data_IF_677986254968
#
_entry.id   IF_677986254968
#
_cell.length_a   1.000
_cell.length_b   1.000
_cell.length_c   1.000
_cell.angle_alpha   90.00
_cell.angle_beta   90.00
_cell.angle_gamma   90.00
#
_symmetry.space_group_name_H-M   'P 1'
#
loop_
_entity.id
_entity.type
_entity.pdbx_description
1 polymer ?
#
# COMPACT_ATOMS: atom_id res chain seq x y z
N UNK A 1 1.53 5.99 12.41
CA UNK A 1 0.60 5.94 11.13
C UNK A 1 1.45 5.58 9.92
N UNK A 2 1.32 4.15 9.97
CA UNK A 2 1.37 3.36 8.80
C UNK A 2 1.21 4.08 7.56
N UNK A 3 2.29 5.01 6.43
CA UNK A 3 1.64 5.21 5.43
C UNK A 3 0.96 4.32 4.47
N UNK A 4 -0.19 4.07 3.98
CA UNK A 4 -1.06 3.23 2.79
C UNK A 4 -0.32 4.01 1.91
N UNK A 5 0.83 3.16 1.26
CA UNK A 5 0.60 3.45 -0.42
C UNK A 5 -0.32 2.90 -0.78
N UNK A 6 -0.47 3.57 -1.35
CA UNK A 6 -1.50 3.23 -3.19
C UNK A 6 -0.36 3.06 -4.32
N UNK A 7 0.13 1.79 -4.33
CA UNK A 7 0.82 1.32 -5.58
C UNK A 7 0.41 1.48 -6.48
N UNK A 8 0.83 3.11 -7.26
CA UNK A 8 0.03 2.91 -8.44
C UNK A 8 1.28 2.73 -9.67
N UNK A 9 1.53 1.23 -9.96
CA UNK A 9 2.45 1.05 -10.73
C UNK A 9 2.08 1.54 -12.22
N UNK A 10 2.86 2.55 -12.60
CA UNK A 10 3.35 3.19 -13.83
C UNK A 10 4.48 2.34 -14.21
N UNK A 11 3.39 1.92 -15.09
CA UNK A 11 3.88 0.95 -16.18
C UNK A 11 4.73 2.12 -17.14
N UNK A 12 6.44 2.46 -16.86
CA UNK A 12 7.23 3.31 -17.58
C UNK A 12 7.10 3.04 -19.15
N UNK A 13 6.30 3.70 -19.55
CA UNK A 13 6.90 3.51 -21.00
C UNK A 13 7.75 4.55 -21.01
N UNK A 14 9.10 4.07 -20.90
CA UNK A 14 10.49 4.76 -20.94
C UNK A 14 9.88 5.66 -23.09
N UNK A 15 9.49 6.41 -22.70
CA UNK A 15 9.71 7.62 -23.91
C UNK A 15 11.17 8.12 -24.01
N UNK A 16 11.59 7.40 -24.97
CA UNK A 16 13.24 7.77 -25.29
C UNK A 16 12.88 8.73 -26.26
N UNK A 17 12.65 9.93 -25.88
CA UNK A 17 13.21 11.17 -26.87
C UNK A 17 15.09 10.92 -27.36
N UNK A 18 14.74 10.12 -28.33
CA UNK A 18 16.13 9.36 -29.29
C UNK A 18 16.52 10.98 -29.54
N UNK A 19 17.88 11.95 -28.83
CA UNK A 19 18.38 12.72 -29.48
C UNK A 19 19.23 12.43 -30.30
N UNK A 20 19.30 10.99 -31.13
CA UNK A 20 20.14 10.47 -32.01
C UNK A 20 20.46 11.14 -33.30
N UNK A 21 22.05 11.61 -32.93
CA UNK A 21 22.01 12.63 -34.20
C UNK A 21 22.46 11.92 -35.34
N UNK A 22 22.42 10.65 -35.48
CA UNK A 22 22.40 9.71 -36.80
C UNK A 22 21.77 8.68 -36.87
N UNK A 23 20.98 7.83 -37.90
CA UNK A 23 20.14 7.06 -37.48
C UNK A 23 20.54 5.55 -37.40
N UNK A 24 21.62 5.65 -37.85
CA UNK A 24 22.67 4.12 -37.10
C UNK A 24 23.12 4.06 -35.68
N UNK A 25 23.09 5.23 -34.89
CA UNK A 25 23.78 5.01 -33.51
C UNK A 25 22.27 5.20 -32.29
N UNK A 26 21.00 5.15 -33.20
CA UNK A 26 19.87 4.78 -32.42
C UNK A 26 19.39 3.40 -32.90
N UNK A 27 19.57 2.50 -33.83
CA UNK A 27 19.36 1.14 -34.24
C UNK A 27 20.41 0.09 -33.47
N UNK A 28 22.00 0.80 -32.78
CA UNK A 28 22.25 0.24 -31.81
C UNK A 28 22.29 0.49 -31.07
N UNK A 29 21.63 1.44 -30.46
CA UNK A 29 21.18 1.78 -29.22
C UNK A 29 19.92 0.76 -28.66
N UNK A 30 18.94 0.65 -29.64
CA UNK A 30 18.02 -0.18 -29.78
C UNK A 30 18.44 -1.93 -29.73
N UNK A 31 19.14 -2.23 -30.53
CA UNK A 31 19.75 -3.48 -30.21
C UNK A 31 20.63 -4.17 -29.39
N UNK A 32 21.12 -3.26 -28.64
CA UNK A 32 21.62 -2.94 -26.80
C UNK A 32 20.73 -2.95 -26.23
N UNK A 33 19.82 -2.49 -26.11
CA UNK A 33 18.26 -2.35 -24.94
C UNK A 33 17.76 -4.04 -25.58
N UNK A 34 17.63 -4.56 -26.49
CA UNK A 34 16.59 -5.36 -26.38
C UNK A 34 17.72 -6.91 -26.00
N UNK A 35 18.80 -6.57 -26.45
CA UNK A 35 20.14 -7.69 -25.54
C UNK A 35 19.90 -7.41 -24.06
N UNK A 36 19.79 -6.40 -23.80
CA UNK A 36 20.13 -5.89 -22.10
C UNK A 36 18.24 -6.57 -21.59
N UNK A 37 17.58 -6.44 -22.26
CA UNK A 37 15.69 -7.51 -21.84
C UNK A 37 16.15 -9.08 -21.76
N UNK A 38 16.77 -9.00 -23.30
CA UNK A 38 16.68 -10.45 -23.15
C UNK A 38 17.55 -11.47 -22.03
N UNK A 39 19.20 -10.35 -21.86
CA UNK A 39 19.60 -11.31 -20.80
C UNK A 39 18.65 -10.74 -18.98
N UNK A 40 18.50 -9.78 -18.89
CA UNK A 40 17.17 -9.76 -17.87
C UNK A 40 16.24 -10.85 -18.02
N UNK A 41 15.18 -11.38 -18.87
CA UNK A 41 14.18 -12.03 -18.53
C UNK A 41 14.87 -13.48 -18.66
N UNK A 42 16.09 -14.22 -19.57
CA UNK A 42 16.77 -14.94 -19.02
C UNK A 42 17.62 -15.27 -17.71
N UNK A 43 17.28 -14.04 -16.85
CA UNK A 43 18.25 -14.30 -15.45
C UNK A 43 17.10 -14.67 -14.68
N UNK A 44 15.68 -14.73 -14.99
CA UNK A 44 14.67 -14.71 -13.95
C UNK A 44 14.06 -16.45 -14.00
N UNK A 45 13.93 -17.06 -12.99
CA UNK A 45 13.28 -18.62 -12.50
C UNK A 45 11.73 -18.68 -12.59
N UNK A 46 11.54 -18.47 -13.29
CA UNK A 46 9.54 -18.91 -13.09
C UNK A 46 9.27 -20.11 -13.23
N UNK A 47 8.45 -20.12 -12.05
CA UNK A 47 8.39 -21.35 -11.23
C UNK A 47 6.62 -21.64 -11.49
N UNK A 48 5.92 -23.16 -11.91
CA UNK A 48 4.60 -23.60 -12.19
C UNK A 48 4.66 -24.95 -10.94
N UNK A 49 3.26 -25.09 -10.52
CA UNK A 49 2.91 -25.94 -9.81
C UNK A 49 2.87 -25.15 -8.56
N UNK A 50 2.55 -26.56 -7.02
CA UNK A 50 2.18 -25.24 -6.12
C UNK A 50 3.35 -24.39 -5.15
N UNK A 51 3.08 -23.65 -5.28
CA UNK A 51 3.99 -22.72 -4.31
C UNK A 51 3.62 -22.28 -3.09
N UNK A 52 4.12 -22.15 -1.98
CA UNK A 52 3.54 -21.73 -0.55
C UNK A 52 4.34 -19.75 -0.55
N UNK A 53 3.13 -19.17 -0.28
CA UNK A 53 3.05 -17.63 -0.08
C UNK A 53 3.12 -17.69 1.47
N UNK A 54 4.11 -16.41 1.08
CA UNK A 54 3.98 -15.48 2.83
C UNK A 54 4.18 -16.13 3.81
N UNK A 55 5.14 -17.27 4.14
CA UNK A 55 5.58 -18.43 5.15
C UNK A 55 4.24 -18.72 5.83
N UNK A 56 3.53 -19.24 4.58
CA UNK A 56 2.19 -20.29 4.75
C UNK A 56 0.82 -19.82 4.88
N UNK A 57 0.84 -18.38 4.85
CA UNK A 57 -0.09 -17.50 5.00
C UNK A 57 -1.48 -18.46 3.78
N UNK A 58 -0.77 -18.56 2.31
CA UNK A 58 -1.24 -18.92 1.43
C UNK A 58 -0.72 -19.85 0.28
N UNK A 59 -1.81 -20.41 -0.42
CA UNK A 59 -0.70 -21.12 -1.42
C UNK A 59 -1.40 -21.00 -2.69
N UNK A 60 -0.27 -20.64 -3.34
CA UNK A 60 -0.74 -20.81 -5.30
C UNK A 60 -0.49 -22.23 -5.73
N UNK A 61 -1.30 -22.42 -6.59
CA UNK A 61 -1.56 -23.25 -7.13
C UNK A 61 -1.08 -22.93 -9.30
N UNK A 62 0.01 -22.46 -9.87
CA UNK A 62 0.01 -22.03 -11.26
C UNK A 62 0.02 -23.12 -12.22
N UNK A 63 -0.65 -23.35 -13.07
CA UNK A 63 -1.21 -24.26 -13.84
C UNK A 63 0.10 -23.90 -15.38
N UNK A 64 0.09 -24.79 -16.42
CA UNK A 64 1.04 -24.64 -16.88
C UNK A 64 0.56 -23.42 -18.42
N UNK A 65 -0.66 -22.95 -18.13
CA UNK A 65 -1.24 -21.47 -18.85
C UNK A 65 -0.57 -20.19 -18.37
N UNK A 66 0.77 -20.68 -17.03
CA UNK A 66 0.74 -19.50 -16.18
C UNK A 66 2.40 -19.93 -15.48
N UNK A 67 3.05 -18.86 -15.24
CA UNK A 67 3.92 -18.68 -14.56
C UNK A 67 4.58 -17.75 -13.54
N UNK A 68 5.30 -17.87 -12.43
CA UNK A 68 5.11 -16.91 -11.41
C UNK A 68 6.89 -16.86 -10.90
N UNK A 69 7.23 -16.22 -10.77
CA UNK A 69 7.96 -15.74 -9.90
C UNK A 69 7.80 -14.90 -8.28
N UNK A 70 8.96 -15.82 -7.57
CA UNK A 70 9.23 -15.42 -5.81
C UNK A 70 9.52 -14.02 -5.40
N UNK A 71 9.06 -14.26 -4.10
CA UNK A 71 9.25 -12.50 -3.65
C UNK A 71 10.41 -12.04 -3.81
N UNK A 72 11.60 -12.49 -3.98
CA UNK A 72 12.91 -11.66 -4.15
C UNK A 72 13.11 -11.19 -5.70
N UNK A 73 12.70 -12.12 -6.48
CA UNK A 73 12.64 -11.74 -7.85
C UNK A 73 11.35 -11.08 -8.66
N UNK A 74 10.70 -11.22 -7.27
CA UNK A 74 9.39 -10.43 -7.97
C UNK A 74 9.19 -8.42 -7.49
N UNK A 75 10.48 -8.66 -6.68
CA UNK A 75 10.62 -7.50 -5.75
C UNK A 75 11.54 -6.72 -6.78
N UNK A 76 12.78 -7.40 -7.54
CA UNK A 76 13.58 -7.12 -8.40
C UNK A 76 12.52 -6.48 -9.68
N UNK A 77 11.79 -7.06 -9.96
CA UNK A 77 10.94 -6.77 -11.13
C UNK A 77 10.01 -5.60 -10.92
N UNK A 78 9.32 -5.79 -9.93
CA UNK A 78 8.60 -4.54 -9.77
C UNK A 78 9.26 -3.24 -9.19
N UNK A 79 9.83 -3.36 -8.33
CA UNK A 79 10.48 -1.78 -7.75
C UNK A 79 11.85 -1.63 -8.52
N UNK A 80 12.63 -2.42 -9.02
CA UNK A 80 14.15 -1.98 -10.01
C UNK A 80 13.22 -2.11 -11.02
N UNK A 81 12.99 -2.76 -11.92
CA UNK A 81 12.94 -3.23 -13.61
C UNK A 81 11.66 -2.40 -13.63
N UNK A 82 10.55 -2.51 -13.27
CA UNK A 82 9.26 -1.63 -13.86
C UNK A 82 9.40 0.30 -13.14
N UNK A 83 10.52 -0.02 -12.55
CA UNK A 83 9.94 1.58 -11.38
C UNK A 83 9.07 1.93 -10.26
N UNK A 84 8.78 1.15 -9.60
CA UNK A 84 7.76 1.48 -8.34
C UNK A 84 8.24 1.63 -7.87
N UNK A 85 7.84 2.61 -6.09
CA UNK A 85 8.70 2.97 -4.97
C UNK A 85 8.79 1.83 -4.39
N UNK A 86 10.09 1.50 -3.65
CA UNK A 86 10.84 0.66 -2.84
C UNK A 86 9.70 0.35 -1.51
N UNK A 87 9.45 -0.34 -1.58
CA UNK A 87 8.99 -1.18 -0.17
C UNK A 87 8.40 -2.55 0.21
N UNK A 88 7.27 -2.62 0.95
CA UNK A 88 7.05 -4.32 0.80
C UNK A 88 7.41 -5.30 0.09
N UNK A 89 8.14 -6.48 -0.02
CA UNK A 89 8.25 -6.91 -1.23
C UNK A 89 6.95 -7.87 -1.41
N UNK A 90 6.52 -7.95 -2.68
CA UNK A 90 5.20 -8.70 -2.88
C UNK A 90 5.89 -10.08 -2.40
N UNK A 91 4.47 -10.41 -2.39
CA UNK A 91 4.70 -12.77 -2.68
C UNK A 91 4.81 -12.95 -3.65
N UNK A 92 5.36 -12.12 -4.72
CA UNK A 92 5.30 -13.34 -5.89
C UNK A 92 4.38 -12.16 -7.14
N UNK A 93 5.04 -12.20 -8.28
CA UNK A 93 3.99 -11.95 -9.85
C UNK A 93 4.19 -13.09 -10.48
N UNK A 94 2.25 -13.14 -10.77
CA UNK A 94 2.20 -13.95 -12.06
C UNK A 94 1.66 -13.49 -13.12
N UNK A 95 2.74 -13.86 -14.46
CA UNK A 95 2.29 -14.10 -15.45
C UNK A 95 1.57 -14.53 -16.37
N UNK A 96 1.14 -14.82 -17.13
CA UNK A 96 0.69 -15.40 -18.28
C UNK A 96 1.98 -16.27 -18.93
N UNK A 97 2.01 -17.37 -19.21
CA UNK A 97 2.43 -18.49 -19.82
C UNK A 97 3.81 -17.79 -20.86
N UNK A 98 2.94 -17.04 -21.92
CA UNK A 98 3.68 -16.29 -23.33
C UNK A 98 4.23 -14.95 -22.70
N UNK A 99 3.92 -14.12 -21.92
CA UNK A 99 4.58 -13.26 -21.57
C UNK A 99 5.63 -13.31 -20.51
N UNK A 100 6.57 -12.02 -20.49
CA UNK A 100 7.95 -12.24 -19.77
C UNK A 100 7.48 -10.74 -18.69
N UNK A 101 8.89 -10.42 -17.75
CA UNK A 101 8.84 -9.22 -16.71
C UNK A 101 9.61 -8.39 -17.69
N UNK A 102 9.63 -8.43 -19.18
CA UNK A 102 10.56 -7.26 -20.02
C UNK A 102 9.68 -7.11 -20.99
N UNK A 103 8.42 -7.92 -21.37
CA UNK A 103 7.80 -7.25 -22.31
C UNK A 103 7.21 -6.20 -22.39
N UNK A 104 6.75 -5.31 -23.40
CA UNK A 104 6.45 -4.12 -23.72
C UNK A 104 4.80 -4.06 -23.26
N UNK A 105 3.98 -5.39 -23.78
CA UNK A 105 2.53 -5.85 -23.44
C UNK A 105 1.96 -6.72 -23.06
N UNK A 106 1.02 -6.77 -22.88
CA UNK A 106 0.50 -8.02 -21.78
C UNK A 106 0.07 -7.40 -20.21
N UNK A 107 -0.19 -8.33 -19.00
CA UNK A 107 -0.55 -8.29 -17.92
C UNK A 107 0.15 -9.17 -16.91
N UNK A 108 0.18 -8.47 -15.99
CA UNK A 108 1.14 -9.99 -14.70
C UNK A 108 0.04 -9.10 -13.55
N UNK A 109 -0.38 -10.07 -12.51
CA UNK A 109 -0.79 -9.68 -11.59
C UNK A 109 0.10 -9.65 -10.33
N UNK A 110 0.66 -9.02 -9.45
CA UNK A 110 1.27 -8.52 -8.68
C UNK A 110 0.64 -8.76 -7.61
N UNK A 111 0.98 -10.37 -6.69
CA UNK A 111 0.49 -10.94 -5.51
C UNK A 111 1.53 -10.52 -3.96
N UNK A 112 0.25 -9.58 -3.03
CA UNK A 112 0.42 -9.10 -1.85
C UNK A 112 -0.43 -9.64 -0.81
N UNK A 113 -0.11 -9.83 0.48
CA UNK A 113 -1.04 -9.57 1.46
C UNK A 113 -0.70 -8.50 2.30
N UNK A 114 -1.89 -7.84 2.62
CA UNK A 114 -2.41 -7.11 3.80
C UNK A 114 -2.80 -7.55 4.88
N UNK A 115 -1.69 -7.49 6.29
CA UNK A 115 -2.49 -7.70 7.62
C UNK A 115 -2.81 -6.96 8.29
N UNK A 116 -4.48 -6.42 7.63
CA UNK A 116 -5.36 -5.34 7.80
C UNK A 116 -6.43 -6.12 9.40
N UNK A 117 -6.06 -7.51 9.56
CA UNK A 117 -7.21 -7.64 10.32
C UNK A 117 -8.54 -8.45 9.35
N UNK A 118 -9.18 -8.98 10.44
CA UNK A 118 -10.39 -9.71 9.89
C UNK A 118 -11.27 -8.45 9.36
N UNK A 119 -11.63 -8.45 7.99
CA UNK A 119 -12.45 -7.72 7.32
C UNK A 119 -14.09 -8.08 7.14
N UNK A 120 -14.63 -7.54 8.32
CA UNK A 120 -16.34 -8.01 7.62
C UNK A 120 -16.71 -7.36 6.44
N UNK A 121 -17.83 -8.62 5.91
CA UNK A 121 -18.14 -8.39 4.80
C UNK A 121 -20.06 -7.66 4.63
N UNK A 122 -20.55 -7.55 6.31
CA UNK A 122 -21.45 -7.21 6.42
C UNK A 122 -22.55 -5.53 5.39
N UNK A 123 -21.32 -5.08 4.95
CA UNK A 123 -21.70 -4.09 4.18
C UNK A 123 -21.91 -4.28 2.83
N UNK A 124 -20.99 -5.30 1.79
CA UNK A 124 -21.02 -5.57 0.56
C UNK A 124 -22.15 -4.93 -0.43
N UNK A 125 -23.61 -5.90 0.66
CA UNK A 125 -24.80 -5.38 -0.52
C UNK A 125 -25.09 -4.01 -0.35
N UNK A 126 -24.70 -3.21 0.57
CA UNK A 126 -25.13 -1.32 0.90
C UNK A 126 -24.15 -0.43 0.02
N UNK A 127 -23.48 -0.71 -0.74
CA UNK A 127 -22.40 0.18 -1.35
C UNK A 127 -23.33 0.33 -2.38
N UNK A 128 -23.14 1.76 -2.90
CA UNK A 128 -23.19 2.63 -3.76
C UNK A 128 -22.03 3.09 -4.64
N UNK A 129 -22.00 1.66 -5.77
CA UNK A 129 -20.93 1.83 -6.48
C UNK A 129 -20.69 3.19 -7.42
N UNK A 130 -21.53 4.02 -7.79
CA UNK A 130 -21.56 4.92 -8.40
C UNK A 130 -21.44 6.32 -7.98
N UNK A 131 -21.80 6.39 -6.41
CA UNK A 131 -21.47 7.29 -5.80
C UNK A 131 -19.87 6.91 -5.03
N UNK A 132 -19.50 5.88 -4.71
CA UNK A 132 -18.42 5.66 -4.53
C UNK A 132 -17.10 5.74 -6.01
N UNK A 133 -18.01 5.75 -6.95
CA UNK A 133 -17.13 6.33 -8.13
C UNK A 133 -17.07 7.57 -8.02
N UNK A 134 -17.73 8.52 -7.45
CA UNK A 134 -18.02 9.97 -8.06
C UNK A 134 -16.66 10.46 -6.47
N UNK A 135 -16.56 9.93 -5.79
CA UNK A 135 -15.71 9.66 -4.35
C UNK A 135 -14.42 9.62 -4.80
N UNK A 136 -14.34 8.71 -5.33
CA UNK A 136 -12.98 8.57 -5.99
C UNK A 136 -12.46 9.23 -7.41
N UNK A 137 -12.92 9.96 -8.11
CA UNK A 137 -12.67 11.05 -9.01
C UNK A 137 -12.24 12.19 -8.10
N UNK A 138 -13.03 12.60 -7.37
CA UNK A 138 -13.01 13.81 -6.44
C UNK A 138 -11.74 13.37 -5.74
N UNK A 139 -11.25 12.38 -5.21
CA UNK A 139 -10.05 12.16 -4.89
C UNK A 139 -8.93 11.93 -5.51
N UNK A 140 -9.25 11.53 -7.12
CA UNK A 140 -8.07 11.74 -8.13
C UNK A 140 -7.42 13.20 -8.55
N UNK A 141 -8.79 13.81 -8.07
CA UNK A 141 -8.31 15.28 -8.39
C UNK A 141 -7.08 16.12 -7.84
N UNK A 142 -7.53 15.41 -6.27
CA UNK A 142 -6.37 15.86 -5.04
C UNK A 142 -5.27 15.35 -5.64
N UNK A 143 -5.13 13.84 -5.59
CA UNK A 143 -3.61 13.16 -5.59
C UNK A 143 -3.18 13.68 -6.99
N UNK A 144 -3.42 13.98 -7.90
CA UNK A 144 -3.17 14.79 -9.17
C UNK A 144 -2.50 16.53 -8.73
N UNK A 145 -2.82 16.68 -7.69
CA UNK A 145 -2.33 17.81 -7.42
C UNK A 145 -1.05 17.67 -6.72
N UNK A 146 -0.95 16.79 -5.68
CA UNK A 146 0.19 15.89 -5.04
C UNK A 146 1.00 15.72 -5.97
N UNK A 147 1.04 14.78 -6.63
CA UNK A 147 1.46 13.75 -7.87
C UNK A 147 2.42 15.48 -8.70
N UNK A 148 1.43 16.42 -9.33
CA UNK A 148 2.28 17.32 -9.83
C UNK A 148 3.25 18.48 -9.09
N UNK A 149 2.84 18.43 -7.60
CA UNK A 149 3.83 19.52 -6.66
C UNK A 149 5.33 18.23 -6.84
N UNK A 150 5.34 16.91 -7.01
CA UNK A 150 6.48 16.29 -6.94
C UNK A 150 6.99 15.56 -8.44
N UNK A 151 6.66 16.38 -9.34
CA UNK A 151 6.80 16.29 -10.48
C UNK A 151 7.14 14.59 -11.07
N UNK A 152 5.50 14.02 -10.68
CA UNK A 152 5.39 12.91 -11.18
C UNK A 152 3.66 13.00 -12.12
N UNK A 153 4.04 11.98 -13.05
CA UNK A 153 3.04 12.18 -14.21
C UNK A 153 1.50 12.33 -12.92
N UNK A 154 0.32 12.74 -14.01
CA UNK A 154 -0.98 12.79 -13.30
C UNK A 154 -1.41 11.63 -13.80
N UNK A 155 -2.56 10.92 -13.30
CA UNK A 155 -3.55 10.36 -13.80
C UNK A 155 -5.10 10.51 -13.49
N UNK A 156 -5.60 10.39 -14.64
CA UNK A 156 -7.05 10.60 -14.59
C UNK A 156 -7.93 9.67 -14.51
N UNK A 157 -8.97 9.42 -13.49
CA UNK A 157 -9.51 8.24 -13.34
C UNK A 157 -10.49 8.81 -14.48
N UNK A 158 -11.37 7.67 -15.01
CA UNK A 158 -11.99 8.25 -15.91
C UNK A 158 -13.46 7.26 -15.79
N UNK A 159 -13.71 6.05 -15.10
CA UNK A 159 -14.70 5.22 -14.71
C UNK A 159 -13.80 3.69 -14.25
N UNK A 160 -15.40 3.15 -14.41
CA UNK A 160 -14.51 1.43 -14.29
C UNK A 160 -14.81 1.10 -15.47
N UNK A 161 -13.70 0.00 -15.79
CA UNK A 161 -13.44 -0.49 -17.36
C UNK A 161 -14.16 -2.26 -16.65
N UNK A 162 -14.15 -2.54 -15.13
CA UNK A 162 -14.73 -3.49 -14.82
C UNK A 162 -15.89 -3.30 -13.12
N UNK A 163 -16.69 -3.25 -13.36
CA UNK A 163 -17.78 -2.43 -11.97
C UNK A 163 -17.28 -3.50 -10.70
N UNK A 164 -17.06 -2.62 -9.44
CA UNK A 164 -17.01 -3.52 -8.08
C UNK A 164 -18.10 -5.00 -8.18
N UNK A 165 -17.56 -6.25 -7.92
CA UNK A 165 -18.32 -7.37 -7.67
C UNK A 165 -17.68 -7.67 -6.32
N UNK A 166 -18.58 -7.90 -5.45
CA UNK A 166 -18.21 -8.94 -4.38
C UNK A 166 -18.70 -10.41 -4.23
N UNK A 167 -18.52 -11.80 -4.48
CA UNK A 167 -18.25 -12.53 -4.15
C UNK A 167 -18.89 -13.42 -2.90
N UNK A 168 -19.49 -13.76 -2.10
CA UNK A 168 -19.56 -13.86 -0.56
C UNK A 168 -19.26 -15.09 -0.65
N UNK A 169 -19.69 -16.21 -1.57
CA UNK A 169 -19.34 -17.68 -1.23
C UNK A 169 -18.11 -17.69 -0.98
N UNK A 170 -17.60 -17.27 -2.12
CA UNK A 170 -15.72 -17.02 -2.10
C UNK A 170 -14.87 -16.30 -1.48
N UNK A 171 -15.50 -15.25 -0.92
CA UNK A 171 -14.91 -14.49 -0.52
C UNK A 171 -13.89 -13.50 -1.26
N UNK A 172 -14.52 -13.16 -2.01
CA UNK A 172 -13.62 -12.65 -3.07
C UNK A 172 -14.09 -10.79 -3.63
N UNK A 173 -13.30 -10.19 -3.43
CA UNK A 173 -13.82 -8.58 -4.20
C UNK A 173 -13.02 -8.81 -5.63
N UNK A 174 -13.74 -8.32 -6.57
CA UNK A 174 -12.53 -7.66 -7.58
C UNK A 174 -13.32 -6.11 -8.34
N UNK A 175 -12.75 -5.68 -9.16
CA UNK A 175 -12.82 -4.42 -10.01
C UNK A 175 -11.98 -4.31 -10.68
N UNK A 176 -12.17 -3.57 -11.98
CA UNK A 176 -11.08 -2.52 -12.93
C UNK A 176 -11.87 -1.42 -13.21
N UNK A 177 -10.70 -0.30 -12.86
CA UNK A 177 -10.33 0.83 -13.14
C UNK A 177 -9.67 1.49 -14.58
N UNK A 178 -10.47 2.46 -15.19
CA UNK A 178 -9.92 3.06 -16.26
C UNK A 178 -8.93 4.43 -16.16
N UNK A 179 -7.90 4.40 -16.53
CA UNK A 179 -7.01 5.75 -16.33
C UNK A 179 -6.67 6.47 -17.38
N UNK A 180 -6.68 7.94 -17.45
CA UNK A 180 -6.04 8.17 -18.71
C UNK A 180 -4.90 9.01 -18.04
N UNK A 181 -3.49 9.22 -18.94
CA UNK A 181 -2.29 9.07 -18.24
C UNK A 181 -1.80 10.02 -19.43
N UNK A 182 -1.41 11.78 -19.29
CA UNK A 182 -1.16 12.48 -20.29
C UNK A 182 0.13 12.16 -21.22
N UNK A 183 0.18 11.83 -22.37
CA UNK A 183 1.18 11.30 -23.60
C UNK A 183 1.11 10.11 -23.70
N UNK A 184 0.64 9.21 -23.30
CA UNK A 184 0.26 7.70 -23.16
C UNK A 184 -1.11 7.88 -24.41
N UNK A 185 -0.61 6.69 -25.26
CA UNK A 185 -1.81 6.83 -26.95
C UNK A 185 -2.62 5.76 -26.16
N UNK A 186 -2.47 5.01 -25.55
CA UNK A 186 -3.59 4.44 -24.76
C UNK A 186 -3.68 4.12 -22.91
N UNK A 187 -5.50 4.11 -22.80
CA UNK A 187 -5.83 3.97 -21.34
C UNK A 187 -5.43 2.88 -20.76
N UNK A 188 -4.61 3.10 -19.33
CA UNK A 188 -4.48 2.39 -18.68
C UNK A 188 -5.26 1.39 -17.45
N UNK A 189 -5.82 0.44 -17.50
CA UNK A 189 -6.58 -0.71 -17.04
C UNK A 189 -5.64 -0.66 -15.53
N UNK A 190 -6.48 -0.78 -14.34
CA UNK A 190 -6.36 -1.19 -13.52
C UNK A 190 -6.85 -2.22 -12.46
N UNK A 191 -6.84 -3.52 -12.16
CA UNK A 191 -7.41 -4.45 -12.32
C UNK A 191 -6.98 -5.17 -10.94
N UNK A 192 -8.09 -4.88 -9.71
CA UNK A 192 -7.88 -5.04 -8.48
C UNK A 192 -8.77 -6.66 -7.75
N UNK A 193 -8.12 -7.25 -7.05
CA UNK A 193 -8.68 -8.35 -6.87
C UNK A 193 -8.08 -8.79 -5.02
N UNK A 194 -9.01 -8.73 -4.82
CA UNK A 194 -9.21 -8.60 -3.00
C UNK A 194 -9.95 -10.41 -2.53
N UNK A 195 -8.86 -10.95 -1.69
CA UNK A 195 -9.40 -12.63 -1.80
C UNK A 195 -9.45 -12.46 0.00
N UNK A 196 -10.21 -12.43 0.70
CA UNK A 196 -10.74 -12.04 2.20
C UNK A 196 -9.69 -13.35 3.03
N UNK A 197 -9.12 -12.95 4.43
CA UNK A 197 -8.32 -14.11 5.01
C UNK A 197 -8.89 -13.63 6.26
N UNK A 198 -8.69 -14.76 7.27
CA UNK A 198 -8.65 -14.45 8.88
C UNK A 198 -8.03 -12.79 9.27
N UNK A 199 -7.07 -13.04 8.99
CA UNK A 199 -5.72 -11.77 9.62
C UNK A 199 -5.87 -10.99 8.18
N UNK A 200 -6.07 -10.58 7.16
CA UNK A 200 -5.81 -9.69 6.33
C UNK A 200 -6.61 -10.03 5.11
N UNK A 201 -5.92 -9.22 3.70
CA UNK A 201 -6.08 -9.64 2.70
C UNK A 201 -5.53 -9.96 1.85
N UNK A 202 -5.68 -11.26 0.87
CA UNK A 202 -4.76 -11.31 -0.31
C UNK A 202 -5.05 -10.44 -1.27
N UNK A 203 -4.24 -9.91 -2.54
CA UNK A 203 -4.41 -8.67 -3.37
C UNK A 203 -3.60 -9.06 -4.23
N UNK A 204 -4.24 -9.50 -5.33
CA UNK A 204 -3.63 -9.47 -6.89
C UNK A 204 -3.94 -8.57 -7.71
N UNK A 205 -3.06 -7.51 -8.21
CA UNK A 205 -3.22 -6.59 -8.99
C UNK A 205 -2.20 -6.28 -10.11
N UNK A 206 -3.80 -6.13 -11.09
CA UNK A 206 -2.80 -6.02 -12.70
C UNK A 206 -2.78 -4.55 -12.71
N UNK A 207 -1.90 -4.14 -13.64
CA UNK A 207 -1.61 -3.04 -14.49
C UNK A 207 -1.33 -3.11 -15.67
N UNK A 208 -2.38 -2.19 -16.87
CA UNK A 208 -1.64 -3.15 -18.33
C UNK A 208 -2.76 -1.77 -19.03
N UNK A 209 -2.07 -1.62 -20.41
CA UNK A 209 -3.42 -1.29 -21.20
C UNK A 209 -4.62 -1.63 -21.10
N UNK A 210 -6.10 -0.87 -21.58
CA UNK A 210 -7.02 -1.45 -21.41
C UNK A 210 -7.49 -2.58 -22.59
N UNK A 211 -6.49 -2.88 -23.61
CA UNK A 211 -6.63 -3.58 -24.37
C UNK A 211 -6.77 -5.09 -24.15
N UNK A 212 -5.91 -5.36 -23.23
CA UNK A 212 -5.76 -6.31 -21.99
C UNK A 212 -6.71 -6.60 -21.20
N UNK A 213 -8.21 -5.83 -21.01
CA UNK A 213 -9.48 -6.07 -20.16
C UNK A 213 -9.83 -7.37 -20.56
N UNK A 214 -10.32 -7.53 -21.49
CA UNK A 214 -10.56 -9.02 -21.80
C UNK A 214 -9.70 -10.49 -21.65
N UNK A 215 -8.65 -10.34 -22.16
CA UNK A 215 -7.43 -11.23 -21.83
C UNK A 215 -8.01 -11.52 -20.39
N UNK A 216 -7.73 -10.51 -19.48
CA UNK A 216 -8.26 -10.38 -17.68
C UNK A 216 -8.83 -11.17 -17.68
N UNK A 217 -10.15 -10.54 -17.92
CA UNK A 217 -11.29 -11.21 -17.64
C UNK A 217 -11.73 -12.74 -17.69
N UNK A 218 -11.21 -13.02 -18.80
CA UNK A 218 -11.21 -14.07 -19.31
C UNK A 218 -10.64 -15.60 -19.02
N UNK A 219 -9.19 -15.25 -18.29
CA UNK A 219 -8.27 -15.63 -17.05
C UNK A 219 -8.67 -15.68 -15.28
N UNK A 220 -10.08 -14.47 -15.18
CA UNK A 220 -10.14 -13.96 -14.19
C UNK A 220 -10.58 -15.40 -13.18
N UNK A 221 -11.43 -16.27 -13.10
CA UNK A 221 -12.31 -16.96 -12.37
C UNK A 221 -10.96 -18.67 -12.27
N UNK A 222 -10.11 -18.62 -13.55
CA UNK A 222 -8.31 -19.35 -13.46
C UNK A 222 -7.64 -18.61 -12.26
N UNK A 223 -7.01 -17.84 -11.96
CA UNK A 223 -6.60 -16.84 -11.46
C UNK A 223 -6.89 -17.06 -10.20
N UNK A 224 -8.18 -16.85 -9.47
CA UNK A 224 -9.14 -17.15 -8.54
C UNK A 224 -9.15 -18.61 -7.80
N UNK A 225 -9.13 -19.45 -8.55
CA UNK A 225 -8.90 -20.82 -8.21
C UNK A 225 -7.30 -21.19 -8.14
N UNK A 226 -6.57 -20.37 -8.58
CA UNK A 226 -4.89 -20.77 -8.18
C UNK A 226 -4.90 -20.48 -6.57
N UNK A 227 -5.49 -19.30 -5.94
CA UNK A 227 -5.10 -18.98 -4.67
C UNK A 227 -5.70 -19.39 -3.48
N UNK A 228 -5.00 -20.30 -2.84
CA UNK A 228 -5.96 -20.57 -1.18
C UNK A 228 -5.40 -20.26 -0.22
N UNK A 229 -5.78 -19.76 1.28
CA UNK A 229 -5.48 -19.56 2.02
C UNK A 229 -5.47 -21.27 2.64
N UNK A 230 -4.20 -20.91 3.87
CA UNK A 230 -3.69 -22.28 4.22
C UNK A 230 -5.13 -22.68 5.60
N UNK A 231 -4.95 -23.78 6.14
CA UNK A 231 -5.96 -23.94 7.20
C UNK A 231 -4.95 -23.08 8.66
N UNK A 232 -5.64 -22.46 8.83
CA UNK A 232 -5.74 -21.30 10.14
C UNK A 232 -5.66 -19.85 9.76
N UNK A 233 -5.32 -19.86 8.36
CA UNK A 233 -6.31 -18.35 7.68
C UNK A 233 -6.63 -18.26 6.67
N UNK A 234 -8.06 -19.28 6.69
CA UNK A 234 -8.89 -18.86 5.67
C UNK A 234 -9.93 -18.12 6.46
N UNK A 235 -10.42 -16.92 5.60
CA UNK A 235 -11.72 -16.39 6.53
C UNK A 235 -12.81 -16.83 7.23
N UNK A 236 -13.04 -17.94 6.83
CA UNK A 236 -14.00 -18.92 8.31
C UNK A 236 -13.23 -19.32 9.54
N UNK A 237 -11.81 -19.57 9.47
CA UNK A 237 -10.96 -19.33 10.54
C UNK A 237 -11.17 -18.42 11.89
N UNK A 238 -11.65 -17.47 11.40
CA UNK A 238 -11.36 -16.48 12.30
C UNK A 238 -12.40 -16.57 13.75
N UNK A 239 -11.64 -16.07 15.00
CA UNK A 239 -11.50 -16.05 16.31
C UNK A 239 -12.00 -14.95 16.67
N UNK A 240 -13.08 -14.80 17.45
CA UNK A 240 -13.53 -13.43 17.61
C UNK A 240 -13.07 -12.70 19.10
N UNK A 241 -12.45 -14.10 20.10
CA UNK A 241 -11.30 -13.95 21.05
C UNK A 241 -10.16 -13.41 21.03
N UNK A 242 -9.61 -13.91 20.00
CA UNK A 242 -8.06 -14.02 19.54
C UNK A 242 -7.51 -12.96 18.68
N UNK A 243 -8.31 -12.64 17.24
CA UNK A 243 -8.47 -12.10 16.31
C UNK A 243 -8.68 -11.02 16.03
N UNK A 244 -8.23 -9.89 15.74
CA UNK A 244 -8.19 -8.64 15.70
C UNK A 244 -9.42 -8.04 14.52
N UNK A 245 -10.00 -7.41 14.60
CA UNK A 245 -11.51 -6.77 13.62
C UNK A 245 -10.67 -5.25 12.69
N UNK A 246 -10.58 -5.61 11.72
CA UNK A 246 -9.91 -4.66 10.98
C UNK A 246 -11.03 -3.30 11.11
N UNK A 247 -10.05 -2.27 10.86
CA UNK A 247 -11.29 -1.06 10.71
C UNK A 247 -11.65 -0.85 9.27
N UNK A 248 -11.59 -1.51 7.97
CA UNK A 248 -11.61 -1.41 6.76
C UNK A 248 -12.84 -2.16 6.27
N UNK A 249 -13.69 -1.65 5.78
CA UNK A 249 -14.82 -2.35 4.99
C UNK A 249 -14.63 -2.60 3.47
N UNK A 250 -15.68 -3.82 2.92
CA UNK A 250 -15.61 -3.62 1.57
C UNK A 250 -15.60 -2.32 0.90
N UNK A 251 -16.44 -1.32 1.24
CA UNK A 251 -15.99 -0.30 0.04
C UNK A 251 -15.12 0.63 0.52
N UNK A 252 -14.58 0.35 2.04
CA UNK A 252 -13.46 0.90 2.13
C UNK A 252 -11.95 -0.04 1.16
N UNK A 253 -12.07 -1.09 1.22
CA UNK A 253 -11.11 -2.21 0.08
C UNK A 253 -11.12 -1.49 -1.36
N UNK A 254 -12.57 -1.25 -2.30
CA UNK A 254 -12.22 -0.83 -3.16
C UNK A 254 -11.62 0.69 -3.23
N UNK A 255 -12.37 1.19 -2.14
CA UNK A 255 -11.72 2.92 -2.02
C UNK A 255 -10.50 3.33 -2.00
N UNK A 256 -9.56 2.51 -1.47
CA UNK A 256 -8.34 2.26 -1.10
C UNK A 256 -8.25 3.10 0.37
N UNK A 257 -9.31 3.27 1.09
CA UNK A 257 -9.34 4.42 2.51
C UNK A 257 -10.13 3.91 3.65
N UNK A 258 -9.64 3.60 4.47
CA UNK A 258 -10.91 3.19 5.64
C UNK A 258 -11.92 4.42 5.97
N UNK A 259 -13.38 3.74 5.42
CA UNK A 259 -14.21 4.27 5.04
C UNK A 259 -15.21 4.19 6.79
N UNK A 260 -15.18 5.36 7.36
CA UNK A 260 -15.95 5.09 8.78
C UNK A 260 -17.30 4.75 8.45
N UNK A 261 -17.23 3.67 9.20
CA UNK A 261 -18.10 2.81 9.52
C UNK A 261 -19.36 3.89 10.11
N UNK A 262 -20.94 3.67 10.01
CA UNK A 262 -21.54 4.34 10.33
C UNK A 262 -21.88 4.17 12.05
N UNK A 263 -21.57 3.60 12.62
CA UNK A 263 -21.57 3.15 13.91
C UNK A 263 -19.99 3.65 14.57
N UNK A 264 -19.16 3.60 14.00
CA UNK A 264 -17.85 3.50 14.84
C UNK A 264 -17.63 5.15 15.34
N UNK A 265 -17.57 6.44 14.28
CA UNK A 265 -17.65 7.77 15.20
C UNK A 265 -18.53 7.80 16.12
N UNK A 266 -20.40 7.07 15.77
CA UNK A 266 -21.12 7.36 17.06
C UNK A 266 -20.16 7.14 18.03
N UNK A 267 -19.23 5.66 18.23
CA UNK A 267 -19.02 5.17 19.76
C UNK A 267 -17.56 5.87 19.87
N UNK A 268 -16.92 6.81 18.73
CA UNK A 268 -15.42 7.19 19.17
C UNK A 268 -16.64 8.60 19.47
N UNK A 269 -17.40 9.02 19.02
CA UNK A 269 -17.65 10.20 20.05
C UNK A 269 -18.45 10.58 21.08
N UNK A 270 -18.83 9.38 21.57
CA UNK A 270 -19.18 8.63 22.72
C UNK A 270 -18.19 8.57 23.80
N UNK A 271 -16.91 8.08 23.53
CA UNK A 271 -16.04 8.20 23.97
C UNK A 271 -15.06 9.57 24.11
N UNK A 272 -15.50 10.37 23.26
CA UNK A 272 -14.27 11.87 22.76
C UNK A 272 -14.19 12.77 23.97
N UNK A 273 -15.17 12.53 25.27
CA UNK A 273 -15.37 13.20 26.56
C UNK A 273 -14.36 12.86 27.43
N UNK A 274 -14.27 11.62 27.53
CA UNK A 274 -13.02 10.84 27.86
C UNK A 274 -11.70 11.00 27.74
N UNK A 275 -11.75 11.27 26.20
CA UNK A 275 -9.96 11.01 25.64
C UNK A 275 -10.15 12.43 26.14
N UNK A 276 -10.65 13.52 25.54
CA UNK A 276 -10.61 14.69 26.73
C UNK A 276 -10.32 15.16 27.61
N UNK A 277 -10.72 14.24 28.70
CA UNK A 277 -10.43 14.09 30.03
C UNK A 277 -9.61 13.59 30.40
N UNK A 278 -8.92 12.47 29.82
CA UNK A 278 -7.77 11.87 29.90
C UNK A 278 -6.27 13.00 29.40
N UNK A 279 -6.66 13.61 27.87
CA UNK A 279 -5.25 14.62 27.91
C UNK A 279 -5.33 15.35 28.92
N UNK A 280 -6.82 16.36 29.20
CA UNK A 280 -6.54 17.34 30.11
C UNK A 280 -5.54 16.99 31.15
N UNK A 281 -6.01 15.67 31.78
CA UNK A 281 -5.17 15.69 33.08
C UNK A 281 -3.79 14.74 32.60
N UNK A 282 -3.70 14.36 31.63
CA UNK A 282 -2.17 14.23 31.28
C UNK A 282 -1.42 15.08 31.14
N UNK A 283 -2.30 16.35 30.23
CA UNK A 283 -1.57 17.19 30.08
C UNK A 283 -1.41 18.43 31.15
N UNK A 284 -2.25 18.21 32.78
CA UNK A 284 -2.10 19.01 33.68
C UNK A 284 -0.90 17.93 34.85
N UNK A 285 -1.11 16.92 34.56
CA UNK A 285 0.41 16.49 35.38
C UNK A 285 1.47 16.35 34.66
N UNK A 286 1.90 16.58 33.90
CA UNK A 286 3.15 16.81 32.67
C UNK A 286 3.58 18.63 33.21
N UNK A 287 2.59 19.62 32.63
CA UNK A 287 2.61 20.91 33.26
C UNK A 287 3.42 20.54 34.93
N UNK A 288 2.58 19.96 35.38
CA UNK A 288 3.59 20.42 37.10
C UNK A 288 4.35 19.71 37.38
N UNK A 289 4.73 18.40 36.61
CA UNK A 289 5.94 17.69 36.39
C UNK A 289 7.33 18.92 36.20
N UNK A 290 7.18 19.55 35.21
CA UNK A 290 7.76 20.77 34.45
C UNK A 290 8.09 21.95 35.31
N UNK A 291 7.10 22.13 35.65
CA UNK A 291 6.77 23.34 36.40
C UNK A 291 7.38 23.52 38.04
N UNK A 292 6.96 22.30 38.59
CA UNK A 292 7.31 22.30 39.97
C UNK A 292 9.11 21.57 40.20
N UNK A 293 10.18 21.02 39.09
CA UNK A 293 11.33 20.96 39.04
C UNK A 293 11.62 22.37 38.71
N UNK A 294 11.34 23.23 38.15
CA UNK A 294 11.80 24.64 38.35
C UNK A 294 12.01 25.31 39.41
N UNK A 295 10.53 25.25 40.10
CA UNK A 295 10.86 25.73 41.63
C UNK A 295 11.44 25.39 42.31
N UNK A 296 11.61 23.95 42.37
CA UNK A 296 12.76 23.46 43.25
C UNK A 296 14.42 23.55 42.79
N UNK A 297 14.40 24.12 41.67
CA UNK A 297 16.00 24.28 41.46
C UNK A 297 16.58 25.84 41.76
N UNK A 298 14.66 26.53 41.75
CA UNK A 298 15.34 28.23 42.28
C UNK A 298 15.35 27.81 43.73
N UNK A 299 14.83 27.36 44.56
CA UNK A 299 14.91 27.34 46.23
C UNK A 299 16.30 26.47 46.68
N UNK A 300 16.45 25.47 45.21
CA UNK A 300 18.19 25.30 45.89
C UNK A 300 19.31 26.42 45.31
N UNK A 301 18.79 27.01 44.67
CA UNK A 301 20.11 28.16 43.89
C UNK A 301 20.43 29.80 45.19
N UNK A 302 19.43 29.59 46.08
CA UNK A 302 18.85 30.60 46.80
C UNK A 302 19.89 30.05 48.15
N UNK A 303 20.94 30.16 48.78
CA UNK A 303 21.58 29.24 49.79
C UNK A 303 22.40 30.87 50.19
N UNK A 304 21.59 31.67 51.32
CA UNK A 304 22.69 33.02 51.55
C UNK A 304 23.75 32.46 52.40
N UNK A 305 24.68 33.11 51.20
CA UNK A 305 26.33 33.09 52.06
C UNK A 305 26.15 33.85 53.84
N UNK A 306 26.77 32.40 54.71
CA UNK A 306 27.22 33.60 56.17
C UNK A 306 27.71 34.61 55.86
N UNK A 307 27.55 36.06 56.83
CA UNK A 307 28.45 36.90 57.30
C UNK A 307 29.66 36.61 57.62
N UNK A 308 30.55 37.00 57.46
CA UNK A 308 32.72 36.91 57.80
C UNK A 308 32.11 37.89 58.78
N UNK A 309 31.96 38.17 60.32
CA UNK A 309 32.37 38.84 60.97
C UNK A 309 33.87 39.38 61.32
N UNK A 310 34.40 40.61 60.70
CA UNK A 310 35.36 40.67 60.70
C UNK A 310 35.60 41.46 62.20
N UNK A 311 36.36 40.27 63.07
CA UNK A 311 36.60 40.65 64.69
C UNK A 311 37.54 41.83 63.95
N UNK A 312 37.89 43.03 64.70
CA UNK A 312 38.93 43.88 64.78
C UNK A 312 38.86 43.98 66.28
N UNK A 313 40.03 43.32 66.66
CA UNK A 313 41.17 43.53 67.81
C UNK A 313 42.10 44.35 67.39
N UNK A 314 41.90 45.66 68.04
CA UNK A 314 42.93 46.58 68.68
C UNK A 314 43.41 46.92 69.69
N UNK A 315 44.95 46.21 69.33
CA UNK A 315 45.92 46.65 71.00
C UNK A 315 47.05 47.31 70.77
N UNK A 316 47.10 48.75 70.97
CA UNK A 316 47.99 49.82 71.00
C UNK A 316 49.02 49.29 72.19
N UNK A 317 50.25 49.55 72.36
CA UNK A 317 51.58 48.91 72.85
C UNK A 317 51.90 49.76 74.40
N UNK A 318 52.25 49.20 74.68
CA UNK A 318 53.83 50.12 75.32
C UNK A 318 55.03 49.02 75.46
#
# INVERSE_FOLDING_TARGET
MKRIFLFLSGLFFVSFSLFAKDPGDSLQLFAEQLKRMDSIESSLHYKTGKIELGSGIATINVPEGFKFLESAEAAYVVQDLWGNPKGEAPLGVLFPANSGATDAGGYAFIVQFEDLGYVKDEDADKIDYADLLKDLKESSIKENEERRKLDLTTMDLLGWAAKPHYDKEKKVLYWAKEYSIPGAEEHTLNYDVRILGRKGVLTLQAVSSMQELDSVNNHLDEVLNMVTFNQGNRYADFDSKTDDVAAWTIGGLVAGKVLAKVGFFAVILKFLKFIIIGIGVAGTAIWRFITGRKKKQEELAYQPQPSTEENHNSSTPL
#
